data_IF_037757757646
#
_entry.id   IF_037757757646
#
_cell.length_a   1.000
_cell.length_b   1.000
_cell.length_c   1.000
_cell.angle_alpha   90.00
_cell.angle_beta   90.00
_cell.angle_gamma   90.00
#
_symmetry.space_group_name_H-M   'P 1'
#
loop_
_entity.id
_entity.type
_entity.pdbx_description
1 polymer ?
#
# COMPACT_ATOMS: atom_id res chain seq x y z
N UNK A 1 -10.28 12.61 -19.63
CA UNK A 1 -11.43 11.50 -18.51
C UNK A 1 -12.55 11.42 -18.74
N UNK A 2 -13.27 10.72 -19.45
CA UNK A 2 -14.57 10.70 -19.23
C UNK A 2 -15.16 9.18 -18.76
N UNK A 3 -16.41 9.08 -17.85
CA UNK A 3 -16.87 7.66 -17.32
C UNK A 3 -15.90 8.04 -15.98
N UNK A 4 -15.10 8.40 -15.41
CA UNK A 4 -13.86 8.04 -14.01
C UNK A 4 -15.11 8.91 -13.22
N UNK A 5 -14.94 8.34 -11.69
CA UNK A 5 -15.17 9.06 -10.50
C UNK A 5 -13.97 9.70 -10.10
N UNK A 6 -14.17 11.27 -10.31
CA UNK A 6 -12.64 11.69 -9.31
C UNK A 6 -13.20 11.62 -7.76
N UNK A 7 -12.39 11.52 -6.68
CA UNK A 7 -12.54 12.25 -4.93
C UNK A 7 -11.67 12.80 -5.01
N UNK A 8 -12.01 14.33 -4.97
CA UNK A 8 -11.23 14.99 -4.29
C UNK A 8 -10.67 15.04 -3.15
N UNK A 9 -9.37 15.40 -2.88
CA UNK A 9 -8.91 14.71 -1.10
C UNK A 9 -10.05 15.91 -0.57
N UNK A 10 -9.82 14.59 0.71
CA UNK A 10 -10.66 14.87 1.65
C UNK A 10 -12.07 14.93 1.71
N UNK A 11 -12.68 14.42 -0.09
CA UNK A 11 -14.13 14.31 0.02
C UNK A 11 -14.43 12.80 0.02
N UNK A 12 -15.67 12.72 0.62
CA UNK A 12 -16.11 11.36 1.12
C UNK A 12 -16.74 11.21 -0.12
N UNK A 13 -17.44 11.61 -1.35
CA UNK A 13 -18.35 11.18 -2.17
C UNK A 13 -17.59 12.06 -3.39
N UNK A 14 -17.76 10.96 -4.45
CA UNK A 14 -16.29 10.84 -5.39
C UNK A 14 -17.90 11.98 -6.78
N UNK A 15 -17.16 13.09 -7.83
CA UNK A 15 -18.19 12.76 -8.66
C UNK A 15 -17.95 12.10 -9.86
N UNK A 16 -18.87 11.77 -10.87
CA UNK A 16 -18.60 11.08 -12.11
C UNK A 16 -18.32 12.00 -12.93
N UNK A 17 -17.52 12.57 -14.25
CA UNK A 17 -17.00 13.06 -14.97
C UNK A 17 -18.02 12.44 -16.10
N UNK A 18 -18.87 12.93 -16.71
CA UNK A 18 -19.83 12.71 -17.58
C UNK A 18 -20.00 13.84 -18.67
N UNK A 19 -20.55 13.31 -20.01
CA UNK A 19 -20.76 14.49 -20.41
C UNK A 19 -21.86 15.39 -20.32
N UNK A 20 -21.45 16.82 -20.67
CA UNK A 20 -21.73 18.17 -19.93
C UNK A 20 -21.92 18.99 -20.55
N UNK A 21 -22.49 20.39 -20.61
CA UNK A 21 -22.55 21.74 -21.37
C UNK A 21 -21.91 22.60 -20.14
N UNK A 22 -20.85 23.19 -20.82
CA UNK A 22 -20.33 24.01 -19.54
C UNK A 22 -20.35 25.58 -20.29
N UNK A 23 -20.66 26.66 -20.10
CA UNK A 23 -20.81 27.89 -20.53
C UNK A 23 -21.68 27.69 -22.31
N UNK A 24 -22.64 26.47 -22.50
CA UNK A 24 -23.29 26.86 -23.58
C UNK A 24 -22.21 25.92 -24.65
N UNK A 25 -21.30 25.18 -24.38
CA UNK A 25 -20.45 24.29 -24.92
C UNK A 25 -20.40 22.89 -24.59
N UNK A 26 -20.69 22.23 -25.84
CA UNK A 26 -20.84 20.96 -25.10
C UNK A 26 -18.98 19.97 -24.70
N UNK A 27 -19.64 19.70 -23.45
CA UNK A 27 -18.13 19.10 -22.38
C UNK A 27 -18.14 17.66 -22.39
N UNK A 28 -17.00 16.48 -23.13
CA UNK A 28 -17.24 14.85 -23.15
C UNK A 28 -16.14 14.90 -22.47
N UNK A 29 -15.75 15.40 -21.36
CA UNK A 29 -14.61 15.14 -20.05
C UNK A 29 -13.93 16.15 -19.47
N UNK A 30 -13.00 15.76 -19.02
CA UNK A 30 -12.17 16.80 -18.24
C UNK A 30 -10.45 16.25 -18.30
N UNK A 31 -9.54 17.17 -18.47
CA UNK A 31 -8.08 17.10 -18.65
C UNK A 31 -7.93 17.13 -16.66
N UNK A 32 -7.32 16.37 -16.59
CA UNK A 32 -6.82 16.38 -15.18
C UNK A 32 -5.53 15.94 -14.61
N UNK A 33 -5.25 16.57 -13.59
CA UNK A 33 -3.63 16.50 -12.67
C UNK A 33 -3.45 15.18 -12.45
N UNK A 34 -2.49 15.00 -11.97
CA UNK A 34 -1.90 13.58 -11.30
C UNK A 34 -2.68 13.39 -10.40
N UNK A 35 -2.93 13.84 -9.02
CA UNK A 35 -3.57 14.11 -7.95
C UNK A 35 -5.10 13.94 -8.14
N UNK A 36 -5.40 14.44 -9.07
CA UNK A 36 -7.19 14.20 -9.28
C UNK A 36 -7.35 13.13 -9.92
N UNK A 37 -6.12 12.42 -10.14
CA UNK A 37 -6.32 10.67 -10.95
C UNK A 37 -5.76 9.95 -9.53
N UNK A 38 -5.28 10.46 -8.89
CA UNK A 38 -4.97 9.49 -7.60
C UNK A 38 -3.50 8.38 -7.98
N UNK A 39 -2.97 8.92 -9.09
CA UNK A 39 -1.90 7.98 -9.38
C UNK A 39 -0.57 9.05 -9.00
N UNK A 40 -0.59 10.29 -8.49
CA UNK A 40 0.35 11.25 -8.20
C UNK A 40 -0.15 11.88 -7.11
N UNK A 41 1.15 13.24 -6.90
CA UNK A 41 1.10 14.28 -6.56
C UNK A 41 1.39 15.44 -6.99
N UNK A 42 1.06 15.62 -7.86
CA UNK A 42 1.13 17.17 -9.02
C UNK A 42 -0.07 17.36 -9.30
N UNK A 43 -0.22 18.93 -8.72
CA UNK A 43 -1.37 19.47 -8.95
C UNK A 43 -0.91 20.83 -9.73
N UNK A 44 -0.18 21.05 -10.70
CA UNK A 44 0.49 22.59 -11.02
C UNK A 44 0.00 22.69 -12.12
N UNK A 45 -0.99 21.63 -13.23
CA UNK A 45 -1.38 21.22 -14.29
C UNK A 45 -1.69 20.38 -14.47
N UNK A 46 -2.41 20.15 -15.42
CA UNK A 46 -2.64 18.94 -16.52
C UNK A 46 -1.88 17.90 -16.85
N UNK A 47 -2.25 16.53 -15.92
CA UNK A 47 -1.02 15.55 -16.84
C UNK A 47 -0.72 15.22 -17.86
N UNK A 48 0.91 15.52 -18.32
CA UNK A 48 0.93 15.46 -19.46
C UNK A 48 1.27 14.45 -20.42
N UNK A 49 1.36 13.21 -21.23
CA UNK A 49 1.71 12.30 -21.21
C UNK A 49 2.77 12.43 -22.53
N UNK A 50 3.92 11.43 -22.58
CA UNK A 50 5.19 11.40 -23.25
C UNK A 50 4.07 11.25 -25.14
N UNK A 51 5.14 11.81 -25.67
CA UNK A 51 4.55 12.51 -27.13
C UNK A 51 3.87 10.64 -28.09
N UNK A 52 4.58 9.45 -27.26
CA UNK A 52 4.67 8.12 -27.71
C UNK A 52 3.15 7.16 -27.15
N UNK A 53 2.84 7.90 -26.13
CA UNK A 53 1.40 7.36 -25.31
C UNK A 53 0.30 6.98 -26.74
N UNK A 54 -0.45 6.24 -26.62
CA UNK A 54 -1.03 5.45 -27.95
C UNK A 54 -2.21 6.38 -27.59
N UNK A 55 -2.59 6.89 -28.59
CA UNK A 55 -4.04 7.84 -28.52
C UNK A 55 -5.07 6.62 -28.26
N UNK A 56 -6.26 7.32 -27.71
CA UNK A 56 -7.59 6.44 -27.22
C UNK A 56 -6.85 5.00 -26.79
N UNK A 57 -5.84 5.13 -26.18
CA UNK A 57 -5.62 3.79 -24.87
C UNK A 57 -6.45 4.02 -23.85
N UNK A 58 -7.20 3.33 -22.86
CA UNK A 58 -7.57 3.76 -21.65
C UNK A 58 -6.15 3.96 -20.64
N UNK A 59 -6.40 5.15 -19.87
CA UNK A 59 -5.38 5.52 -18.92
C UNK A 59 -4.84 4.43 -17.82
N UNK A 60 -5.97 3.49 -17.43
CA UNK A 60 -5.71 1.91 -16.59
C UNK A 60 -4.87 1.44 -17.61
N UNK A 61 -4.73 1.03 -18.31
CA UNK A 61 -4.11 0.56 -19.56
C UNK A 61 -2.79 0.63 -19.52
N UNK A 62 -2.89 2.13 -19.87
CA UNK A 62 -0.77 2.67 -19.86
C UNK A 62 -0.37 3.09 -18.81
N UNK A 63 -1.07 3.44 -17.77
CA UNK A 63 -0.71 3.41 -16.53
C UNK A 63 0.02 2.33 -16.01
N UNK A 64 -0.68 0.99 -16.37
CA UNK A 64 -0.54 -0.56 -15.82
C UNK A 64 -1.31 -0.44 -14.19
N UNK A 65 -2.58 0.40 -13.96
CA UNK A 65 -3.08 0.71 -12.91
C UNK A 65 -4.16 -0.41 -12.22
N UNK A 66 -3.40 -1.39 -11.23
CA UNK A 66 -4.40 -2.74 -10.55
C UNK A 66 -5.24 -2.52 -9.49
N UNK A 67 -6.45 -2.90 -10.16
CA UNK A 67 -7.62 -3.11 -8.86
C UNK A 67 -6.78 -3.46 -7.70
N UNK A 68 -7.26 -2.90 -6.64
CA UNK A 68 -6.74 -3.67 -5.68
C UNK A 68 -8.19 -3.87 -4.35
N UNK A 69 -8.25 -4.51 -3.42
CA UNK A 69 -9.37 -4.43 -1.97
C UNK A 69 -8.61 -3.98 -1.02
N UNK A 70 -8.86 -2.59 -0.62
CA UNK A 70 -8.78 -2.23 0.97
C UNK A 70 -10.13 -2.39 1.78
N UNK A 71 -10.35 -2.87 2.69
CA UNK A 71 -10.65 -3.79 4.00
C UNK A 71 -10.44 -3.23 4.80
N UNK A 72 -11.56 -2.45 5.34
CA UNK A 72 -11.50 -1.84 6.78
C UNK A 72 -11.67 -2.53 7.77
N UNK A 73 -10.97 -2.64 9.05
CA UNK A 73 -11.63 -4.06 9.99
C UNK A 73 -11.40 -3.14 11.34
N UNK A 74 -12.48 -3.65 12.25
CA UNK A 74 -12.71 -2.42 13.61
C UNK A 74 -12.09 -3.65 14.48
N UNK A 75 -11.48 -3.41 15.25
CA UNK A 75 -10.95 -4.79 16.16
C UNK A 75 -11.38 -4.23 17.50
N UNK A 76 -12.08 -5.22 18.69
CA UNK A 76 -12.29 -4.69 19.96
C UNK A 76 -10.55 -4.86 20.33
N UNK A 77 -10.65 -3.48 21.69
CA UNK A 77 -9.36 -4.10 22.72
C UNK A 77 -8.80 -5.27 23.15
N UNK A 78 -9.56 -6.45 23.06
CA UNK A 78 -8.96 -7.26 23.58
C UNK A 78 -8.54 -8.43 22.71
N UNK A 79 -8.53 -7.78 21.18
CA UNK A 79 -8.26 -8.76 19.91
C UNK A 79 -6.86 -7.62 19.46
N UNK A 80 -5.78 -7.78 20.31
CA UNK A 80 -4.91 -7.15 19.92
C UNK A 80 -3.72 -8.17 18.77
N UNK A 81 -4.17 -9.64 19.50
CA UNK A 81 -3.55 -10.84 18.17
C UNK A 81 -3.79 -10.37 16.61
N UNK A 82 -4.70 -10.00 16.56
CA UNK A 82 -5.79 -9.45 15.30
C UNK A 82 -4.97 -8.17 14.72
N UNK A 83 -4.43 -7.33 15.07
CA UNK A 83 -3.57 -6.17 14.36
C UNK A 83 -2.44 -6.15 13.84
N UNK A 84 -2.42 -7.55 12.71
CA UNK A 84 -1.86 -7.64 11.71
C UNK A 84 -2.66 -8.22 10.08
N UNK A 85 -1.73 -8.15 9.47
CA UNK A 85 -1.93 -9.40 8.44
C UNK A 85 -2.15 -10.76 8.47
N UNK A 86 -1.21 -10.96 9.24
CA UNK A 86 -1.20 -12.59 9.71
C UNK A 86 -2.35 -12.37 10.82
N UNK A 87 -2.66 -12.26 11.89
CA UNK A 87 -3.69 -12.09 12.86
C UNK A 87 -5.23 -11.94 12.12
N UNK A 88 -5.59 -11.17 11.20
CA UNK A 88 -6.56 -11.16 10.28
C UNK A 88 -6.84 -12.12 9.52
N UNK A 89 -5.55 -12.72 8.88
CA UNK A 89 -5.46 -14.55 7.95
C UNK A 89 -5.98 -15.39 9.06
N UNK A 90 -5.52 -15.52 10.26
CA UNK A 90 -5.77 -16.37 11.17
C UNK A 90 -7.14 -16.50 11.66
N UNK A 91 -8.11 -15.29 11.75
CA UNK A 91 -9.10 -15.34 11.98
C UNK A 91 -9.90 -15.88 10.63
N UNK A 92 -9.76 -14.87 9.80
CA UNK A 92 -10.15 -15.02 8.61
C UNK A 92 -10.43 -17.28 8.43
N UNK A 93 -9.37 -17.49 8.47
CA UNK A 93 -8.64 -19.23 8.57
C UNK A 93 -10.07 -20.24 9.28
N UNK A 94 -10.01 -19.78 11.09
CA UNK A 94 -10.90 -19.81 11.76
C UNK A 94 -12.11 -20.00 11.21
N UNK A 95 -12.45 -18.92 10.80
CA UNK A 95 -14.27 -18.68 10.14
C UNK A 95 -14.41 -19.63 8.81
N UNK A 96 -13.93 -19.94 8.17
CA UNK A 96 -13.70 -20.50 6.73
C UNK A 96 -13.55 -21.72 7.45
N UNK A 97 -12.81 -22.76 7.88
CA UNK A 97 -12.93 -23.41 8.72
C UNK A 97 -14.01 -24.48 9.25
N UNK A 98 -14.52 -23.39 10.05
CA UNK A 98 -15.98 -23.52 11.03
C UNK A 98 -17.24 -23.69 10.01
N UNK A 99 -16.75 -23.62 8.44
CA UNK A 99 -17.77 -23.36 7.37
C UNK A 99 -17.36 -24.69 6.46
N UNK A 100 -16.43 -25.35 6.81
CA UNK A 100 -16.06 -26.75 6.41
C UNK A 100 -14.85 -26.73 5.15
N UNK A 101 -14.30 -25.56 4.61
CA UNK A 101 -13.52 -25.30 3.99
C UNK A 101 -12.19 -25.56 3.95
N UNK A 102 -11.24 -26.10 3.44
CA UNK A 102 -10.30 -26.75 3.67
C UNK A 102 -9.28 -25.21 3.04
N UNK A 103 -8.65 -24.75 4.40
CA UNK A 103 -7.93 -23.51 4.12
C UNK A 103 -6.64 -23.52 5.08
N UNK A 104 -5.59 -22.69 4.70
CA UNK A 104 -4.24 -22.75 5.69
C UNK A 104 -3.94 -21.37 5.37
N UNK A 105 -3.32 -21.28 6.36
CA UNK A 105 -2.62 -19.75 6.79
C UNK A 105 -1.15 -20.42 6.34
N UNK A 106 -0.22 -19.33 5.51
CA UNK A 106 0.87 -19.53 4.91
C UNK A 106 1.98 -18.41 5.96
N UNK A 107 2.15 -18.71 6.19
CA UNK A 107 3.48 -18.04 7.00
C UNK A 107 4.93 -17.56 6.48
N UNK A 108 4.82 -16.24 6.18
CA UNK A 108 6.42 -16.01 5.35
C UNK A 108 7.55 -16.97 5.88
N UNK A 109 8.59 -17.49 4.86
CA UNK A 109 9.38 -18.21 5.22
C UNK A 109 10.65 -17.24 5.60
N UNK A 110 11.49 -17.45 6.70
CA UNK A 110 12.36 -17.29 7.08
C UNK A 110 13.48 -17.93 6.83
N UNK A 111 13.46 -18.93 6.19
CA UNK A 111 14.50 -20.41 5.68
C UNK A 111 15.42 -19.70 5.19
N UNK A 112 15.45 -18.54 4.19
CA UNK A 112 16.32 -17.69 3.64
C UNK A 112 17.58 -17.36 4.85
N UNK A 113 16.76 -16.77 5.72
CA UNK A 113 17.72 -15.50 6.67
C UNK A 113 18.79 -16.47 7.23
N UNK A 114 20.43 -15.62 6.83
CA UNK A 114 21.35 -16.40 7.60
C UNK A 114 22.20 -15.30 7.84
N UNK A 115 22.89 -15.14 9.04
CA UNK A 115 24.03 -14.73 9.28
C UNK A 115 24.98 -14.90 9.19
N UNK A 116 25.50 -14.15 7.73
CA UNK A 116 26.83 -14.30 6.98
C UNK A 116 28.42 -13.48 7.64
N UNK A 117 28.37 -12.93 8.36
CA UNK A 117 29.38 -12.74 9.14
C UNK A 117 28.77 -11.83 10.58
N UNK A 118 29.90 -11.68 11.81
CA UNK A 118 30.13 -11.46 12.85
C UNK A 118 30.98 -10.01 12.99
N UNK A 119 31.56 -9.26 12.37
CA UNK A 119 32.27 -7.75 11.89
C UNK A 119 32.09 -7.35 13.03
N UNK A 120 30.48 -7.01 13.20
CA UNK A 120 30.03 -5.61 13.99
C UNK A 120 28.63 -6.27 14.77
N UNK A 121 29.04 -6.80 15.94
CA UNK A 121 28.05 -7.54 17.02
C UNK A 121 27.47 -6.55 17.64
N UNK A 122 26.22 -6.85 18.22
CA UNK A 122 24.96 -6.08 19.09
C UNK A 122 24.78 -6.48 20.69
N UNK A 123 25.38 -5.83 21.65
CA UNK A 123 25.37 -6.55 22.93
C UNK A 123 24.00 -6.01 23.07
N UNK A 124 23.10 -7.17 23.54
CA UNK A 124 21.80 -7.19 24.27
C UNK A 124 21.72 -7.60 25.39
N UNK A 125 21.28 -6.65 26.05
CA UNK A 125 20.84 -6.83 27.56
C UNK A 125 19.53 -6.54 28.22
N UNK A 126 19.10 -7.25 29.07
CA UNK A 126 17.81 -7.69 28.82
C UNK A 126 17.50 -7.06 30.54
N UNK A 127 17.49 -6.16 31.19
CA UNK A 127 17.50 -5.67 32.34
C UNK A 127 16.45 -6.21 33.52
N UNK A 128 15.38 -6.40 32.57
CA UNK A 128 13.97 -6.87 33.68
C UNK A 128 13.40 -7.88 32.12
N UNK A 129 13.62 -9.23 32.90
CA UNK A 129 12.96 -9.98 32.08
C UNK A 129 11.76 -10.63 32.47
N UNK A 130 11.06 -10.14 33.77
CA UNK A 130 9.62 -9.90 33.61
C UNK A 130 9.17 -8.71 32.36
N UNK A 131 9.63 -7.72 32.44
CA UNK A 131 8.84 -6.74 31.70
C UNK A 131 9.37 -6.83 29.89
N UNK A 132 10.70 -7.43 29.49
CA UNK A 132 10.70 -7.80 28.27
C UNK A 132 11.45 -8.73 28.42
N UNK A 133 10.69 -10.14 28.11
CA UNK A 133 11.55 -11.28 28.53
C UNK A 133 12.63 -11.60 27.06
N UNK A 134 12.43 -11.06 25.83
CA UNK A 134 13.33 -11.42 24.66
C UNK A 134 13.65 -10.30 24.30
N UNK A 135 14.79 -9.87 23.57
CA UNK A 135 14.99 -8.88 22.80
C UNK A 135 16.18 -9.33 21.74
N UNK A 136 16.07 -9.24 20.80
CA UNK A 136 17.08 -9.91 19.47
C UNK A 136 17.18 -8.71 18.42
N UNK A 137 18.49 -8.74 18.48
CA UNK A 137 19.02 -7.48 17.12
C UNK A 137 20.04 -7.90 16.19
N UNK A 138 20.09 -7.23 14.68
CA UNK A 138 20.87 -7.76 13.90
C UNK A 138 21.50 -6.84 13.58
N UNK A 139 22.67 -6.61 13.01
CA UNK A 139 23.28 -5.61 12.12
C UNK A 139 23.70 -5.57 10.96
N UNK A 140 23.05 -5.13 9.73
CA UNK A 140 23.09 -4.69 8.50
C UNK A 140 23.22 -3.81 7.61
N UNK A 141 24.73 -4.23 7.34
CA UNK A 141 25.47 -2.86 6.81
C UNK A 141 25.60 -3.27 4.75
N UNK A 142 25.65 -1.62 4.08
CA UNK A 142 25.77 -1.94 3.06
C UNK A 142 24.16 -1.14 2.56
N UNK A 143 23.59 -1.19 3.52
CA UNK A 143 21.88 -0.46 3.58
C UNK A 143 21.99 0.90 1.83
N UNK A 144 21.77 0.98 1.20
CA UNK A 144 21.89 2.45 0.25
C UNK A 144 20.41 3.04 0.66
N UNK A 145 20.07 3.87 0.50
CA UNK A 145 18.83 4.97 0.91
C UNK A 145 18.28 5.05 -0.68
N UNK A 146 17.29 4.42 -0.87
CA UNK A 146 16.44 4.11 -2.22
C UNK A 146 14.89 4.70 -1.99
N UNK A 147 13.93 5.32 -3.28
CA UNK A 147 12.55 4.87 -2.87
C UNK A 147 12.24 3.09 -3.23
N UNK A 148 11.13 2.91 -2.21
CA UNK A 148 10.74 1.40 -2.05
C UNK A 148 10.51 0.61 -3.25
N UNK A 149 10.78 -0.59 -3.63
CA UNK A 149 9.78 -1.07 -4.91
C UNK A 149 8.70 -0.53 -5.37
N UNK A 150 8.14 -0.55 -5.88
CA UNK A 150 6.62 -0.26 -6.70
C UNK A 150 5.56 -1.06 -5.82
N UNK A 151 5.91 -2.65 -5.76
CA UNK A 151 5.11 -2.95 -4.94
C UNK A 151 4.87 -3.04 -3.68
N UNK A 152 5.34 -2.21 -3.12
CA UNK A 152 5.59 -1.93 -1.51
C UNK A 152 5.19 -0.69 -1.44
N UNK A 153 5.74 0.39 -2.49
CA UNK A 153 4.85 1.84 -2.28
C UNK A 153 3.20 1.58 -2.87
N UNK A 154 2.85 1.31 -3.86
CA UNK A 154 1.49 0.49 -3.92
C UNK A 154 0.54 -0.14 -3.10
N UNK A 155 1.14 -1.34 -2.20
CA UNK A 155 0.69 -1.55 -0.87
C UNK A 155 0.49 -0.61 0.44
N UNK A 156 1.23 0.61 0.42
CA UNK A 156 1.09 1.29 1.54
C UNK A 156 0.39 2.44 1.08
N UNK A 157 0.43 3.02 -0.26
CA UNK A 157 -0.64 3.48 -0.80
C UNK A 157 -1.77 3.62 -0.67
N UNK A 158 -1.88 1.86 -1.01
CA UNK A 158 -3.46 1.34 -0.35
C UNK A 158 -3.95 1.70 0.71
N UNK A 159 -3.26 1.67 1.97
CA UNK A 159 -3.87 2.09 2.91
C UNK A 159 -3.58 3.86 3.58
N UNK A 160 -3.52 4.54 2.68
CA UNK A 160 -3.05 5.87 2.41
C UNK A 160 -1.96 6.29 3.61
N UNK A 161 -1.04 5.10 3.54
CA UNK A 161 0.36 5.74 3.78
C UNK A 161 1.36 6.19 2.90
N UNK A 162 1.72 7.48 2.48
CA UNK A 162 2.81 8.27 1.52
C UNK A 162 4.37 7.48 2.15
N UNK A 163 4.99 6.54 0.90
CA UNK A 163 6.13 5.73 0.80
C UNK A 163 6.94 7.08 1.16
N UNK A 164 8.16 6.99 1.65
CA UNK A 164 9.53 7.92 2.19
C UNK A 164 10.48 7.05 1.43
N UNK A 165 11.28 6.04 1.77
CA UNK A 165 12.45 5.39 1.29
C UNK A 165 12.27 4.06 1.70
N UNK A 166 13.08 2.91 0.87
CA UNK A 166 12.85 1.40 1.77
C UNK A 166 13.46 1.32 3.06
N UNK A 167 14.02 1.78 3.48
CA UNK A 167 14.28 1.75 5.34
C UNK A 167 13.06 2.14 6.35
N UNK A 168 12.57 3.00 5.85
CA UNK A 168 11.28 3.73 6.50
C UNK A 168 9.87 3.03 6.22
N UNK A 169 10.10 2.85 4.96
CA UNK A 169 8.45 1.76 4.67
C UNK A 169 8.95 0.41 4.60
N UNK A 170 9.49 -0.02 4.96
CA UNK A 170 9.50 -1.54 6.16
C UNK A 170 9.08 -1.78 7.16
N UNK A 171 9.12 -0.28 7.84
CA UNK A 171 8.18 -0.70 9.09
C UNK A 171 7.24 -0.27 9.22
N UNK A 172 6.47 0.39 8.10
CA UNK A 172 5.12 0.39 7.55
C UNK A 172 4.63 -0.49 7.23
N UNK A 173 5.54 -1.38 6.53
CA UNK A 173 4.54 -2.67 5.76
C UNK A 173 4.50 -3.77 6.71
N UNK A 174 5.40 -4.04 7.43
CA UNK A 174 5.81 -4.75 8.62
C UNK A 174 4.71 -4.24 9.70
#
# INVERSE_FOLDING_TARGET
>A
TINTVLYPAGATEGFKIKKSKIRGVESFGMLCAEDELGIGSDHAGIMELPDDAPVGMPAKEYLDIKDDWLIGIGLTPNRIDAASHIGVARDLAAYLRSRGEDVKVEWPSVEGFSVDNHDLPISVEVADPVAAPRYAGVTITGCRLAPSPDWMQDALRAVGINPKNNLVDITNYV
#
